data_IF_906959017288
#
_entry.id   IF_906959017288
#
_cell.length_a   1.000
_cell.length_b   1.000
_cell.length_c   1.000
_cell.angle_alpha   90.00
_cell.angle_beta   90.00
_cell.angle_gamma   90.00
#
_symmetry.space_group_name_H-M   'P 1'
#
loop_
_entity.id
_entity.type
_entity.pdbx_description
1 polymer ?
#
# COMPACT_ATOMS: atom_id res chain seq x y z
N UNK A 1 -4.99 23.47 27.78
CA UNK A 1 -5.49 22.30 27.17
C UNK A 1 -5.72 22.74 25.96
N UNK A 2 -4.88 22.37 24.24
CA UNK A 2 -5.20 22.38 23.30
C UNK A 2 -6.33 21.60 22.69
N UNK A 3 -7.17 22.04 22.22
CA UNK A 3 -8.52 21.17 21.50
C UNK A 3 -7.63 20.21 21.17
N UNK A 4 -7.90 19.06 20.92
CA UNK A 4 -7.55 17.69 20.58
C UNK A 4 -8.24 18.17 19.15
N UNK A 5 -7.49 17.77 18.63
CA UNK A 5 -8.62 17.41 16.80
C UNK A 5 -9.99 16.78 16.79
N UNK A 6 -11.05 17.00 16.59
CA UNK A 6 -12.12 16.90 16.19
C UNK A 6 -11.50 15.15 15.96
N UNK A 7 -12.59 13.70 16.54
CA UNK A 7 -12.28 12.45 16.22
C UNK A 7 -12.80 12.48 14.57
N UNK A 8 -12.05 11.80 13.93
CA UNK A 8 -12.24 11.33 12.71
C UNK A 8 -14.16 10.31 12.54
N UNK A 9 -14.51 11.39 11.43
CA UNK A 9 -16.05 10.47 11.12
C UNK A 9 -15.85 8.77 10.95
N UNK A 10 -16.94 7.74 10.63
CA UNK A 10 -16.97 6.67 10.27
C UNK A 10 -16.33 6.67 8.54
N UNK A 11 -17.14 7.54 8.49
CA UNK A 11 -17.17 7.77 6.97
C UNK A 11 -15.56 7.99 6.52
N UNK A 12 -14.86 8.91 7.40
CA UNK A 12 -13.64 8.85 6.96
C UNK A 12 -12.18 7.77 7.48
N UNK A 13 -13.41 6.74 8.29
CA UNK A 13 -12.21 5.87 8.71
C UNK A 13 -12.35 4.63 7.58
N UNK A 14 -13.52 5.00 6.93
CA UNK A 14 -14.14 3.65 5.90
C UNK A 14 -13.31 3.87 4.81
N UNK A 15 -12.90 5.04 4.21
CA UNK A 15 -12.22 5.87 3.52
C UNK A 15 -10.46 5.17 3.68
N UNK A 16 -10.36 4.85 4.98
CA UNK A 16 -8.98 4.40 4.97
C UNK A 16 -9.15 3.01 5.08
N UNK A 17 -9.84 2.34 5.44
CA UNK A 17 -9.85 1.00 5.33
C UNK A 17 -10.41 0.48 3.63
N UNK A 18 -10.65 1.35 2.61
CA UNK A 18 -10.41 1.27 1.66
C UNK A 18 -9.43 1.23 0.82
N UNK A 19 -8.40 1.74 1.19
CA UNK A 19 -7.21 2.27 0.44
C UNK A 19 -5.76 1.65 1.37
N UNK A 20 -5.94 0.43 2.38
CA UNK A 20 -5.42 0.12 3.27
C UNK A 20 -4.73 -1.33 2.26
N UNK A 21 -5.61 -2.12 0.90
CA UNK A 21 -5.08 -2.67 0.70
C UNK A 21 -4.30 -2.42 -0.29
N UNK A 22 -3.92 -1.19 -1.17
CA UNK A 22 -3.01 -0.99 -1.50
C UNK A 22 -1.79 -0.65 -1.12
N UNK A 23 -1.97 0.27 0.00
CA UNK A 23 -0.96 0.04 1.18
C UNK A 23 -0.10 -0.88 1.35
N UNK A 24 -0.91 -2.16 2.11
CA UNK A 24 -0.52 -2.89 2.12
C UNK A 24 0.64 -4.03 0.97
N UNK A 25 -0.19 -3.83 -0.20
CA UNK A 25 0.61 -4.43 -1.63
C UNK A 25 1.82 -3.12 -1.78
N UNK A 26 1.59 -1.84 -1.51
CA UNK A 26 3.06 -1.13 -1.31
C UNK A 26 4.38 -1.71 -0.62
N UNK A 27 3.96 -1.97 0.94
CA UNK A 27 4.62 -2.35 1.89
C UNK A 27 5.11 -3.62 1.79
N UNK A 28 4.76 -4.37 0.79
CA UNK A 28 5.17 -5.66 0.22
C UNK A 28 6.08 -5.58 -0.96
N UNK A 29 5.83 -4.49 -1.56
CA UNK A 29 7.13 -4.05 -2.05
C UNK A 29 8.20 -3.90 -1.81
N UNK A 30 8.01 -2.38 -0.83
CA UNK A 30 9.48 -2.17 0.60
C UNK A 30 10.11 -3.43 1.21
N UNK A 31 9.42 -4.23 1.67
CA UNK A 31 9.88 -5.43 2.33
C UNK A 31 10.93 -6.42 1.19
N UNK A 32 10.49 -6.32 -0.14
CA UNK A 32 11.20 -6.71 -1.28
C UNK A 32 12.35 -6.19 -1.40
N UNK A 33 12.14 -4.66 -1.56
CA UNK A 33 13.14 -3.91 -1.87
C UNK A 33 14.56 -4.13 -0.27
N UNK A 34 14.03 -4.25 0.51
CA UNK A 34 15.03 -4.13 1.64
C UNK A 34 15.64 -5.60 1.58
N UNK A 35 15.04 -6.73 0.91
CA UNK A 35 15.68 -8.07 0.85
C UNK A 35 16.51 -7.92 0.11
N UNK A 36 16.65 -7.38 -0.72
CA UNK A 36 17.55 -6.62 -1.79
C UNK A 36 18.65 -5.96 -1.60
N UNK A 37 18.48 -5.02 -0.93
CA UNK A 37 19.40 -3.88 0.31
C UNK A 37 20.07 -5.16 0.38
N UNK A 38 19.85 -5.67 1.65
CA UNK A 38 20.40 -6.77 2.51
C UNK A 38 21.58 -7.71 1.76
N UNK A 39 20.46 -8.12 0.54
CA UNK A 39 21.27 -9.56 -0.15
C UNK A 39 22.89 -8.54 -1.05
N UNK A 40 22.50 -7.49 -1.56
CA UNK A 40 24.10 -6.68 -1.97
C UNK A 40 24.93 -7.15 -0.99
N UNK A 41 24.91 -6.85 0.25
CA UNK A 41 26.15 -7.05 1.22
C UNK A 41 26.08 -8.56 1.55
N UNK A 42 25.64 -9.18 1.19
CA UNK A 42 25.67 -10.78 1.70
C UNK A 42 25.88 -11.69 0.52
N UNK A 43 26.36 -11.56 -0.73
CA UNK A 43 26.75 -12.46 -2.08
C UNK A 43 25.83 -12.05 -3.28
N UNK A 44 24.77 -10.69 -3.21
CA UNK A 44 23.72 -10.60 -3.86
C UNK A 44 22.65 -11.12 -4.15
N UNK A 45 21.32 -10.67 -4.28
CA UNK A 45 20.06 -11.26 -4.11
C UNK A 45 20.24 -12.32 -4.93
N UNK A 46 19.00 -13.31 -4.17
CA UNK A 46 18.62 -15.09 -5.15
C UNK A 46 17.62 -14.60 -6.57
N UNK A 47 17.74 -15.69 -7.27
CA UNK A 47 16.48 -15.36 -8.10
C UNK A 47 15.00 -15.69 -7.29
N UNK A 48 15.20 -16.18 -6.23
CA UNK A 48 14.07 -15.63 -5.83
C UNK A 48 13.38 -14.30 -4.94
N UNK A 49 14.38 -13.86 -4.46
CA UNK A 49 14.24 -12.51 -4.03
C UNK A 49 13.63 -11.72 -5.41
N UNK A 50 14.39 -11.79 -6.28
CA UNK A 50 13.91 -11.21 -7.63
C UNK A 50 12.25 -11.52 -8.16
N UNK A 51 12.09 -12.62 -7.59
CA UNK A 51 10.75 -13.25 -8.08
C UNK A 51 9.58 -12.44 -6.88
N UNK A 52 10.10 -12.36 -5.65
CA UNK A 52 9.28 -11.61 -4.57
C UNK A 52 9.15 -10.41 -5.28
N UNK A 53 9.92 -9.44 -5.79
CA UNK A 53 9.73 -8.50 -6.18
C UNK A 53 8.74 -8.21 -7.06
N UNK A 54 8.86 -8.98 -8.23
CA UNK A 54 7.56 -9.35 -9.27
C UNK A 54 6.72 -9.04 -8.56
N UNK A 55 6.36 -10.14 -8.42
CA UNK A 55 5.20 -10.63 -7.33
C UNK A 55 4.65 -9.33 -6.58
N UNK A 56 5.24 -8.56 -5.90
CA UNK A 56 4.94 -7.53 -4.87
C UNK A 56 4.44 -6.39 -6.00
N UNK A 57 5.11 -5.86 -6.92
CA UNK A 57 4.99 -4.56 -7.85
C UNK A 57 3.91 -5.22 -8.73
N UNK A 58 3.67 -6.95 -9.61
CA UNK A 58 2.11 -6.98 -10.12
C UNK A 58 1.32 -7.11 -9.11
N UNK A 59 1.20 -7.43 -7.64
CA UNK A 59 -0.19 -6.62 -6.55
C UNK A 59 -0.23 -5.51 -6.44
N UNK A 60 0.74 -4.80 -6.27
CA UNK A 60 0.85 -3.09 -6.42
C UNK A 60 -0.46 -3.12 -7.62
N UNK A 61 -0.22 -2.90 -8.73
CA UNK A 61 -0.75 -2.84 -10.02
C UNK A 61 -2.12 -3.57 -10.18
N UNK A 62 -2.36 -4.49 -9.58
CA UNK A 62 -3.90 -5.43 -9.48
C UNK A 62 -4.97 -4.56 -8.64
N UNK A 63 -3.86 -3.98 -7.33
CA UNK A 63 -5.04 -3.40 -6.17
C UNK A 63 -5.60 -1.97 -6.08
N UNK A 64 -4.27 -1.65 -6.88
CA UNK A 64 -4.30 -0.03 -7.62
C UNK A 64 -5.15 0.21 -9.07
N UNK A 65 -5.45 -0.94 -9.71
CA UNK A 65 -6.49 -1.11 -10.90
C UNK A 65 -8.06 -1.19 -10.01
N UNK A 66 -7.97 -2.24 -9.18
CA UNK A 66 -9.37 -2.82 -8.08
C UNK A 66 -9.69 -1.82 -7.38
N UNK A 67 -8.87 -0.64 -7.13
CA UNK A 67 -9.27 0.59 -5.84
C UNK A 67 -9.82 1.73 -7.33
N UNK A 68 -8.86 1.64 -8.03
CA UNK A 68 -9.46 2.68 -8.85
C UNK A 68 -10.68 2.53 -9.93
N UNK A 69 -11.09 0.99 -10.04
CA UNK A 69 -12.54 0.83 -10.49
C UNK A 69 -13.44 0.97 -9.45
N UNK A 70 -13.23 1.11 -8.02
CA UNK A 70 -14.64 1.27 -6.98
C UNK A 70 -15.29 2.80 -7.49
N UNK A 71 -16.64 2.73 -7.67
CA UNK A 71 -17.32 4.11 -7.86
C UNK A 71 -17.02 4.99 -6.45
N UNK A 72 -16.54 6.26 -7.03
CA UNK A 72 -16.11 7.15 -6.22
C UNK A 72 -17.26 7.64 -5.54
N UNK A 73 -16.69 7.36 -3.86
CA UNK A 73 -18.15 8.16 -3.45
C UNK A 73 -18.12 9.53 -3.67
N UNK A 74 -18.69 10.04 -4.81
CA UNK A 74 -18.78 11.62 -4.74
C UNK A 74 -18.91 12.64 -3.34
N UNK A 75 -18.07 13.20 -3.17
CA UNK A 75 -18.17 14.50 -2.15
C UNK A 75 -19.35 15.02 -2.57
N UNK A 76 -20.28 15.12 -2.10
CA UNK A 76 -21.40 15.81 -2.16
C UNK A 76 -20.72 17.24 -1.25
N UNK A 77 -20.04 18.31 -2.33
CA UNK A 77 -20.62 19.51 -1.80
C UNK A 77 -21.46 20.07 -1.72
N UNK A 78 -22.23 20.59 -0.17
CA UNK A 78 -22.89 21.60 0.14
C UNK A 78 -22.65 23.04 0.19
#
# INVERSE_FOLDING_TARGET
>A
MRPHRTEPTPKALAAIETEWPLIEAELSVLDAEIILMYAADHGGPSPLDWRRLRRAEARVTRVAAELAARPASRKAVA
#
